data_IF_277127556597
#
_entry.id   IF_277127556597
#
_cell.length_a   1.000
_cell.length_b   1.000
_cell.length_c   1.000
_cell.angle_alpha   90.00
_cell.angle_beta   90.00
_cell.angle_gamma   90.00
#
_symmetry.space_group_name_H-M   'P 1'
#
loop_
_entity.id
_entity.type
_entity.pdbx_description
1 polymer ?
#
# COMPACT_ATOMS: atom_id res chain seq x y z
N UNK A 1 23.94 -23.73 15.16
CA UNK A 1 23.83 -23.44 13.69
C UNK A 1 22.60 -23.75 13.33
N UNK A 2 21.93 -22.00 13.36
CA UNK A 2 20.50 -22.25 13.22
C UNK A 2 20.35 -21.50 11.86
N UNK A 3 19.68 -22.53 10.73
CA UNK A 3 19.04 -21.74 9.97
C UNK A 3 18.33 -20.95 9.58
N UNK A 4 19.25 -19.74 9.17
CA UNK A 4 18.40 -18.24 9.15
C UNK A 4 17.73 -18.64 7.84
N UNK A 5 15.95 -18.52 7.57
CA UNK A 5 15.24 -18.46 6.46
C UNK A 5 16.01 -17.29 5.11
N UNK A 6 16.76 -17.58 4.59
CA UNK A 6 17.03 -16.60 3.82
C UNK A 6 15.69 -16.29 3.06
N UNK A 7 15.26 -15.19 2.67
CA UNK A 7 14.09 -14.96 2.14
C UNK A 7 14.21 -14.42 0.46
N UNK A 8 13.80 -15.52 -0.29
CA UNK A 8 14.02 -15.54 -1.57
C UNK A 8 13.36 -13.88 -2.25
N UNK A 9 13.90 -13.12 -3.32
CA UNK A 9 13.01 -11.86 -4.21
C UNK A 9 13.18 -12.63 -5.20
N UNK A 10 11.96 -12.03 -6.02
CA UNK A 10 11.89 -12.38 -7.55
C UNK A 10 11.89 -10.86 -8.11
N UNK A 11 12.81 -11.02 -9.15
CA UNK A 11 12.80 -9.58 -10.10
C UNK A 11 12.74 -9.53 -11.60
N UNK A 12 11.12 -8.57 -11.62
CA UNK A 12 10.68 -8.63 -12.99
C UNK A 12 11.22 -7.51 -13.85
N UNK A 13 11.80 -7.83 -14.95
CA UNK A 13 11.98 -6.08 -15.46
C UNK A 13 12.31 -7.06 -17.48
N UNK A 14 12.53 -5.72 -17.69
CA UNK A 14 12.57 -5.79 -19.30
C UNK A 14 14.46 -5.51 -19.56
N UNK A 15 14.46 -6.74 -19.76
CA UNK A 15 15.71 -7.10 -20.26
C UNK A 15 16.56 -6.20 -21.22
N UNK A 16 16.03 -5.79 -22.24
CA UNK A 16 16.70 -4.79 -22.90
C UNK A 16 16.74 -3.49 -22.15
N UNK A 17 16.21 -2.98 -21.44
CA UNK A 17 15.82 -1.42 -20.95
C UNK A 17 16.51 -1.12 -20.15
N UNK A 18 16.97 -1.99 -19.11
CA UNK A 18 17.87 -1.96 -17.76
C UNK A 18 18.94 -2.57 -17.00
N UNK A 19 19.28 -3.60 -18.40
CA UNK A 19 20.13 -4.52 -18.27
C UNK A 19 21.29 -4.41 -17.78
N UNK A 20 21.81 -3.63 -18.76
CA UNK A 20 23.05 -2.80 -18.70
C UNK A 20 23.48 -2.37 -18.03
N UNK A 21 24.01 -2.04 -17.02
CA UNK A 21 24.52 -1.55 -15.83
C UNK A 21 23.14 -1.25 -14.25
N UNK A 22 22.01 -0.72 -14.88
CA UNK A 22 20.89 -0.47 -13.28
C UNK A 22 21.18 -2.21 -12.97
N UNK A 23 20.70 -3.30 -14.03
CA UNK A 23 20.04 -4.54 -12.78
C UNK A 23 20.89 -4.96 -12.81
N UNK A 24 22.22 -5.00 -13.13
CA UNK A 24 23.49 -5.87 -12.85
C UNK A 24 23.82 -5.17 -11.18
N UNK A 25 24.14 -3.66 -11.48
CA UNK A 25 24.96 -3.65 -10.08
C UNK A 25 23.51 -3.73 -8.40
N UNK A 26 22.04 -3.46 -9.11
CA UNK A 26 20.91 -3.90 -7.85
C UNK A 26 21.19 -5.21 -7.98
N UNK A 27 20.83 -6.21 -8.82
CA UNK A 27 21.43 -7.37 -8.36
C UNK A 27 23.00 -7.80 -6.98
N UNK A 28 24.17 -7.17 -7.32
CA UNK A 28 24.49 -7.19 -7.45
C UNK A 28 24.75 -6.62 -5.51
N UNK A 29 24.43 -5.30 -5.47
CA UNK A 29 23.90 -4.83 -3.93
C UNK A 29 22.83 -5.73 -3.49
N UNK A 30 21.72 -6.03 -3.64
CA UNK A 30 21.37 -7.00 -2.70
C UNK A 30 21.83 -7.92 -2.53
N UNK A 31 22.55 -9.16 -3.45
CA UNK A 31 23.00 -10.15 -3.08
C UNK A 31 24.81 -9.74 -1.76
N UNK A 32 25.23 -9.03 -2.07
CA UNK A 32 25.91 -8.35 -1.26
C UNK A 32 25.24 -8.18 0.40
N UNK A 33 24.28 -7.71 0.08
CA UNK A 33 23.18 -7.54 1.45
C UNK A 33 22.74 -9.07 2.40
N UNK A 34 23.17 -10.15 1.37
CA UNK A 34 22.79 -11.48 1.88
C UNK A 34 21.11 -11.50 1.06
N UNK A 35 20.58 -10.96 0.36
CA UNK A 35 19.30 -11.01 -0.32
C UNK A 35 19.10 -12.00 -1.22
N UNK A 36 18.62 -13.67 -1.37
CA UNK A 36 18.80 -14.17 -2.08
C UNK A 36 17.92 -13.84 -3.78
N UNK A 37 18.32 -13.30 -4.54
CA UNK A 37 17.98 -12.82 -6.15
C UNK A 37 17.28 -13.75 -6.84
N UNK A 38 16.52 -14.03 -7.22
CA UNK A 38 15.72 -14.78 -8.62
C UNK A 38 15.35 -13.64 -9.74
N UNK A 39 15.72 -14.39 -10.87
CA UNK A 39 15.35 -13.51 -12.53
C UNK A 39 14.70 -14.49 -13.45
N UNK A 40 14.04 -14.15 -14.03
CA UNK A 40 13.77 -15.19 -15.54
C UNK A 40 15.12 -15.15 -16.37
N UNK A 41 16.18 -14.94 -15.87
CA UNK A 41 17.39 -15.37 -16.33
C UNK A 41 17.65 -16.85 -16.02
N UNK A 42 17.52 -17.16 -14.93
CA UNK A 42 17.95 -18.21 -13.70
C UNK A 42 16.80 -19.53 -14.09
N UNK A 43 15.74 -19.31 -15.11
CA UNK A 43 14.58 -20.11 -16.01
C UNK A 43 15.24 -20.59 -17.05
N UNK A 44 15.18 -21.94 -17.44
CA UNK A 44 15.87 -22.84 -18.77
C UNK A 44 14.84 -21.77 -19.72
N UNK A 45 15.15 -21.37 -21.40
CA UNK A 45 14.45 -20.43 -22.33
C UNK A 45 13.98 -21.80 -23.05
N UNK A 46 12.66 -21.47 -23.44
CA UNK A 46 11.69 -22.04 -23.94
C UNK A 46 10.06 -22.17 -23.62
N UNK A 47 9.28 -21.53 -24.85
CA UNK A 47 8.01 -21.33 -25.10
C UNK A 47 6.77 -21.82 -23.74
N UNK A 48 5.46 -21.66 -23.84
CA UNK A 48 5.52 -20.52 -22.69
C UNK A 48 5.25 -20.52 -21.30
N UNK A 49 5.42 -19.48 -20.72
CA UNK A 49 5.50 -19.65 -19.28
C UNK A 49 5.95 -20.84 -18.56
N UNK A 50 7.22 -21.01 -18.75
CA UNK A 50 7.76 -22.25 -18.08
C UNK A 50 7.23 -22.44 -16.13
N UNK A 51 7.31 -23.37 -16.11
CA UNK A 51 6.15 -23.85 -14.79
C UNK A 51 7.19 -23.29 -13.59
N UNK A 52 8.64 -23.61 -14.00
CA UNK A 52 10.01 -23.37 -13.27
C UNK A 52 10.37 -21.68 -12.98
N UNK A 53 9.51 -21.06 -13.64
CA UNK A 53 9.28 -19.36 -13.57
C UNK A 53 8.45 -18.74 -13.05
N UNK A 54 7.33 -19.28 -12.99
CA UNK A 54 6.19 -19.57 -12.52
C UNK A 54 6.68 -20.33 -10.46
N UNK A 55 7.51 -20.79 -10.51
CA UNK A 55 7.43 -21.29 -9.40
C UNK A 55 8.97 -20.41 -8.33
N UNK A 56 9.28 -20.24 -9.14
CA UNK A 56 10.78 -18.66 -8.31
C UNK A 56 9.68 -17.56 -7.62
N UNK A 57 8.51 -17.14 -8.62
CA UNK A 57 7.90 -15.68 -8.51
C UNK A 57 7.15 -16.47 -7.05
N UNK A 58 6.67 -17.84 -7.03
CA UNK A 58 5.68 -18.83 -6.16
C UNK A 58 6.61 -18.81 -4.62
N UNK A 59 7.80 -19.28 -4.83
CA UNK A 59 8.60 -19.49 -3.50
C UNK A 59 9.19 -18.45 -3.39
N UNK A 60 8.85 -16.91 -3.79
CA UNK A 60 9.27 -15.89 -3.45
C UNK A 60 8.91 -14.75 -2.70
N UNK A 61 9.43 -13.89 -1.75
CA UNK A 61 7.92 -13.10 -0.50
C UNK A 61 7.95 -11.79 -1.20
N UNK A 62 9.10 -11.71 -2.00
CA UNK A 62 8.91 -9.64 -2.10
C UNK A 62 9.41 -9.50 -3.93
N UNK A 63 8.22 -9.39 -4.82
CA UNK A 63 8.78 -9.26 -6.41
C UNK A 63 8.83 -7.82 -6.20
N UNK A 64 10.33 -7.28 -7.02
CA UNK A 64 10.77 -6.42 -7.22
C UNK A 64 10.36 -6.19 -9.39
N UNK A 65 9.13 -5.49 -9.33
CA UNK A 65 8.72 -4.96 -10.61
C UNK A 65 9.23 -3.58 -11.36
N UNK A 66 9.84 -3.86 -12.15
CA UNK A 66 10.60 -2.49 -12.86
C UNK A 66 10.02 -2.46 -13.87
N UNK A 67 8.97 -1.47 -14.18
CA UNK A 67 8.42 -1.30 -15.08
C UNK A 67 9.27 0.24 -15.57
N UNK A 68 9.76 -0.20 -17.04
CA UNK A 68 10.44 0.90 -17.70
C UNK A 68 9.84 1.29 -18.85
N UNK A 69 9.82 1.87 -19.96
CA UNK A 69 9.62 2.51 -21.33
C UNK A 69 9.03 1.14 -21.71
N UNK A 70 9.74 0.32 -21.99
CA UNK A 70 9.46 -0.94 -23.03
C UNK A 70 8.76 -2.10 -22.54
N UNK A 71 8.56 -2.04 -20.90
CA UNK A 71 8.01 -3.23 -20.40
C UNK A 71 6.61 -4.18 -20.82
N UNK A 72 6.28 -3.43 -21.51
CA UNK A 72 4.46 -3.88 -21.72
C UNK A 72 4.96 -4.03 -23.30
N UNK A 73 6.31 -4.95 -24.14
CA UNK A 73 6.57 -5.05 -24.93
C UNK A 73 6.58 -6.70 -24.94
N UNK A 74 6.49 -7.18 -23.51
CA UNK A 74 6.94 -8.07 -23.34
C UNK A 74 6.17 -8.99 -22.94
N UNK A 75 5.35 -10.09 -23.88
CA UNK A 75 4.25 -10.93 -23.22
C UNK A 75 4.93 -11.26 -21.55
N UNK A 76 5.74 -12.45 -21.35
CA UNK A 76 6.54 -12.94 -20.69
C UNK A 76 6.51 -11.86 -19.12
N UNK A 77 6.90 -10.66 -19.61
CA UNK A 77 6.96 -9.46 -18.40
C UNK A 77 5.38 -9.71 -17.89
N UNK A 78 4.80 -9.60 -18.63
CA UNK A 78 3.20 -9.07 -18.48
C UNK A 78 2.55 -10.43 -18.06
N UNK A 79 2.70 -11.66 -18.22
CA UNK A 79 2.70 -12.73 -17.73
C UNK A 79 2.84 -13.17 -16.24
N UNK A 80 4.20 -12.56 -16.34
CA UNK A 80 5.07 -12.86 -14.87
C UNK A 80 4.42 -11.47 -13.90
N UNK A 81 4.25 -10.43 -14.45
CA UNK A 81 3.01 -9.51 -13.08
C UNK A 81 1.89 -9.77 -13.23
N UNK A 82 1.20 -10.82 -13.78
CA UNK A 82 -0.37 -11.42 -13.32
C UNK A 82 -0.35 -12.48 -12.47
N UNK A 83 1.07 -13.28 -12.42
CA UNK A 83 1.52 -14.47 -11.47
C UNK A 83 1.96 -13.48 -10.04
N UNK A 84 2.27 -12.54 -10.30
CA UNK A 84 3.03 -11.71 -9.05
C UNK A 84 1.54 -11.03 -8.61
N UNK A 85 0.52 -10.60 -8.81
CA UNK A 85 -0.69 -9.76 -8.67
C UNK A 85 -1.44 -11.48 -8.24
N UNK A 86 -1.58 -12.73 -8.51
CA UNK A 86 -2.31 -13.19 -7.96
C UNK A 86 -1.48 -13.91 -6.62
N UNK A 87 -0.13 -14.21 -6.68
CA UNK A 87 0.50 -14.44 -5.20
C UNK A 87 0.43 -13.12 -4.03
N UNK A 88 0.34 -12.15 -4.59
CA UNK A 88 -0.09 -10.75 -3.99
C UNK A 88 -1.73 -10.82 -2.82
N UNK A 89 -2.66 -11.19 -4.43
CA UNK A 89 -4.11 -11.36 -3.87
C UNK A 89 -4.11 -12.66 -2.71
N UNK A 90 -3.37 -13.57 -2.56
CA UNK A 90 -3.35 -14.78 -1.81
C UNK A 90 -2.14 -14.43 -0.94
N UNK A 91 -2.13 -13.03 -0.86
CA UNK A 91 -0.91 -12.74 0.61
C UNK A 91 0.09 -13.10 0.99
N UNK A 92 1.05 -13.94 0.03
CA UNK A 92 2.12 -15.17 -0.36
C UNK A 92 3.16 -14.25 -0.44
N UNK A 93 2.84 -12.87 -1.23
CA UNK A 93 4.29 -12.27 -1.70
C UNK A 93 3.44 -10.54 -1.86
N UNK A 94 4.88 -9.72 -1.37
CA UNK A 94 4.30 -8.41 -1.43
C UNK A 94 5.47 -7.36 -2.76
N UNK A 95 4.49 -7.20 -3.82
CA UNK A 95 4.79 -6.60 -5.09
C UNK A 95 5.55 -5.35 -4.69
N UNK A 96 6.80 -4.67 -5.09
CA UNK A 96 7.63 -3.73 -4.96
C UNK A 96 7.96 -3.27 -6.39
N UNK A 97 7.02 -2.36 -6.71
CA UNK A 97 6.51 -1.55 -8.21
C UNK A 97 8.05 -0.80 -8.28
N UNK A 98 8.57 -0.35 -9.55
CA UNK A 98 9.78 0.73 -9.72
C UNK A 98 9.53 1.18 -10.91
N UNK A 99 9.05 2.75 -10.98
CA UNK A 99 8.47 3.15 -12.06
C UNK A 99 10.01 3.60 -12.43
N UNK A 100 10.69 3.09 -13.69
CA UNK A 100 11.95 3.53 -14.29
C UNK A 100 12.16 4.06 -15.51
N UNK A 101 12.09 5.33 -15.45
CA UNK A 101 11.66 6.54 -16.16
C UNK A 101 10.76 6.56 -16.81
N UNK A 102 9.26 5.56 -15.77
CA UNK A 102 7.81 6.04 -16.21
C UNK A 102 6.91 6.25 -15.84
N UNK A 103 6.04 7.67 -15.67
CA UNK A 103 5.13 7.39 -14.65
C UNK A 103 3.91 6.99 -14.88
N UNK A 104 3.63 6.29 -13.11
CA UNK A 104 2.60 5.47 -12.79
C UNK A 104 1.04 5.38 -13.40
N UNK A 105 0.97 6.91 -13.78
CA UNK A 105 -0.20 6.79 -14.77
C UNK A 105 -0.09 6.50 -16.25
N UNK A 106 1.06 6.20 -16.47
CA UNK A 106 1.20 5.19 -18.16
C UNK A 106 1.38 4.14 -18.00
N UNK A 107 1.84 4.02 -16.43
CA UNK A 107 1.26 2.10 -16.50
C UNK A 107 -0.10 1.35 -16.09
N UNK A 108 -1.10 2.69 -15.67
CA UNK A 108 -1.94 2.33 -15.64
C UNK A 108 -2.61 2.50 -16.91
N UNK A 109 -2.88 3.09 -17.51
CA UNK A 109 -3.35 3.24 -18.52
C UNK A 109 -4.33 4.71 -19.00
N UNK A 110 -3.96 5.10 -17.96
CA UNK A 110 -5.19 6.26 -17.88
C UNK A 110 -4.98 7.52 -18.11
N UNK A 111 -4.35 8.01 -18.98
CA UNK A 111 -3.60 8.08 -19.90
C UNK A 111 -2.79 7.88 -21.09
N UNK A 112 -2.79 8.27 -22.13
CA UNK A 112 -2.58 8.04 -23.69
C UNK A 112 -0.56 8.38 -23.63
N UNK A 113 0.36 7.36 -23.45
CA UNK A 113 1.57 7.26 -23.70
C UNK A 113 2.36 6.37 -24.37
N UNK A 114 3.37 6.63 -24.49
CA UNK A 114 3.98 5.23 -25.64
C UNK A 114 4.13 4.07 -24.87
N UNK A 115 3.94 4.01 -23.68
CA UNK A 115 3.58 2.60 -22.55
C UNK A 115 2.19 1.97 -23.44
N UNK A 116 1.31 2.93 -23.16
CA UNK A 116 -0.06 2.45 -23.72
C UNK A 116 0.02 2.07 -24.98
N UNK A 117 0.75 2.72 -26.39
CA UNK A 117 1.12 2.44 -27.89
C UNK A 117 1.71 0.99 -27.60
N UNK A 118 2.89 0.69 -26.69
CA UNK A 118 3.27 -0.57 -27.14
C UNK A 118 2.35 -1.74 -26.55
N UNK A 119 1.53 -1.27 -25.46
CA UNK A 119 0.73 -1.93 -25.14
C UNK A 119 -0.20 -2.88 -26.24
N UNK A 120 -0.86 -1.79 -26.69
CA UNK A 120 -1.90 -2.08 -27.70
C UNK A 120 -1.00 -2.82 -28.86
N UNK A 121 0.15 -2.38 -29.43
CA UNK A 121 0.70 -3.45 -30.54
C UNK A 121 0.91 -4.56 -30.08
N UNK A 122 0.89 -5.15 -29.19
CA UNK A 122 1.53 -6.35 -28.66
C UNK A 122 0.37 -7.31 -28.62
N UNK A 123 -0.64 -6.11 -28.25
CA UNK A 123 -2.13 -7.22 -28.00
C UNK A 123 -2.50 -7.25 -29.58
N UNK A 124 -2.56 -6.32 -30.38
CA UNK A 124 -2.53 -6.38 -31.94
C UNK A 124 -1.94 -7.59 -32.64
N UNK A 125 -0.56 -7.49 -32.21
CA UNK A 125 0.44 -8.66 -32.99
C UNK A 125 -0.15 -10.21 -32.34
N UNK A 126 -0.48 -10.37 -31.01
CA UNK A 126 -1.15 -11.22 -30.58
C UNK A 126 -2.28 -11.62 -30.81
N UNK A 127 -3.42 -10.96 -31.45
CA UNK A 127 -4.79 -10.97 -31.85
C UNK A 127 -4.41 -11.82 -33.48
N UNK A 128 -3.61 -10.77 -34.33
CA UNK A 128 -3.51 -11.83 -35.59
C UNK A 128 -2.55 -13.18 -35.74
N UNK A 129 -1.79 -13.50 -34.56
CA UNK A 129 -1.31 -15.38 -34.32
C UNK A 129 -2.41 -16.00 -33.94
N UNK A 130 -3.30 -15.71 -33.10
CA UNK A 130 -4.06 -16.27 -32.25
C UNK A 130 -5.62 -16.40 -33.75
N UNK A 131 -5.68 -15.47 -34.28
CA UNK A 131 -6.90 -15.44 -35.13
C UNK A 131 -6.28 -16.76 -36.41
N UNK A 132 -5.11 -16.83 -36.59
CA UNK A 132 -4.62 -18.05 -37.28
C UNK A 132 -4.76 -19.14 -37.00
N UNK A 133 -4.70 -19.55 -35.65
CA UNK A 133 -4.48 -20.86 -35.33
C UNK A 133 -6.08 -21.30 -35.16
N UNK A 134 -6.98 -20.42 -33.96
CA UNK A 134 -8.19 -21.07 -33.50
C UNK A 134 -9.04 -19.80 -33.10
N UNK A 135 -10.53 -19.91 -33.60
CA UNK A 135 -11.69 -18.97 -32.47
C UNK A 135 -11.35 -19.38 -31.25
N UNK A 136 -10.83 -20.44 -31.03
CA UNK A 136 -10.85 -20.40 -29.10
C UNK A 136 -9.55 -19.94 -28.51
N UNK A 137 -7.99 -19.74 -29.82
CA UNK A 137 -7.10 -19.24 -29.40
C UNK A 137 -7.00 -17.95 -29.04
N UNK A 138 -7.64 -17.10 -30.10
CA UNK A 138 -8.70 -15.80 -29.91
C UNK A 138 -9.13 -15.45 -28.37
N UNK A 139 -9.96 -16.24 -27.79
CA UNK A 139 -10.61 -15.63 -27.03
C UNK A 139 -9.82 -16.14 -25.79
N UNK A 140 -8.84 -16.91 -25.91
CA UNK A 140 -7.88 -17.07 -24.99
C UNK A 140 -7.14 -16.09 -24.74
N UNK A 141 -6.63 -15.76 -26.01
CA UNK A 141 -5.94 -14.56 -25.99
C UNK A 141 -6.73 -12.95 -25.69
N UNK A 142 -7.69 -13.17 -25.62
CA UNK A 142 -8.42 -11.71 -25.47
C UNK A 142 -8.62 -11.94 -23.43
N UNK A 143 -8.86 -13.19 -23.12
CA UNK A 143 -8.76 -13.15 -21.45
C UNK A 143 -7.55 -12.98 -20.66
N UNK A 144 -6.38 -13.38 -21.60
CA UNK A 144 -4.73 -13.00 -21.72
C UNK A 144 -4.67 -11.51 -21.58
N UNK A 145 -5.09 -10.98 -22.00
CA UNK A 145 -4.97 -8.78 -22.49
C UNK A 145 -5.73 -8.42 -21.27
N UNK A 146 -6.95 -9.38 -20.71
CA UNK A 146 -7.89 -8.32 -19.66
C UNK A 146 -6.93 -8.71 -18.35
N UNK A 147 -6.43 -9.92 -18.16
CA UNK A 147 -5.47 -10.44 -16.99
C UNK A 147 -4.18 -9.30 -16.84
N UNK A 148 -3.53 -9.10 -17.83
CA UNK A 148 -2.42 -8.12 -18.14
C UNK A 148 -2.80 -7.23 -17.74
N UNK A 149 -3.79 -5.86 -18.36
CA UNK A 149 -4.28 -5.00 -18.02
C UNK A 149 -4.54 -5.01 -16.50
N UNK A 150 -5.18 -5.76 -16.30
CA UNK A 150 -5.54 -5.80 -14.59
C UNK A 150 -4.62 -5.79 -13.62
N UNK A 151 -3.49 -6.72 -13.63
CA UNK A 151 -2.43 -7.03 -13.00
C UNK A 151 -1.82 -5.48 -13.40
N UNK A 152 -1.30 -4.72 -14.34
CA UNK A 152 -0.92 -3.67 -14.36
C UNK A 152 -1.41 -1.93 -13.74
N UNK A 153 -2.92 -1.93 -13.66
CA UNK A 153 -3.44 -1.43 -13.23
C UNK A 153 -3.29 -1.83 -11.71
N UNK A 154 -3.78 -2.77 -10.81
CA UNK A 154 -3.40 -3.57 -9.31
C UNK A 154 -1.85 -3.49 -9.07
N UNK A 155 -0.73 -3.69 -9.63
CA UNK A 155 -0.02 -3.40 -9.45
C UNK A 155 0.88 -2.22 -9.44
N UNK A 156 0.84 -1.02 -10.53
CA UNK A 156 1.51 0.01 -9.97
C UNK A 156 0.32 1.09 -9.07
N UNK A 157 -0.72 0.43 -8.56
CA UNK A 157 -0.99 1.01 -7.06
C UNK A 157 0.00 0.54 -6.07
N UNK A 158 0.22 -0.25 -5.71
CA UNK A 158 1.03 -1.02 -5.22
C UNK A 158 2.43 0.35 -4.81
N UNK A 159 2.62 0.15 -3.36
CA UNK A 159 3.88 1.15 -2.60
C UNK A 159 5.04 0.64 -3.59
N UNK A 160 5.72 1.59 -4.00
CA UNK A 160 6.67 1.71 -5.30
C UNK A 160 7.85 2.76 -5.13
N UNK A 161 8.81 2.94 -5.75
CA UNK A 161 10.03 3.69 -5.92
C UNK A 161 10.25 4.57 -7.80
N UNK A 162 10.35 5.44 -7.84
CA UNK A 162 10.30 6.01 -9.05
C UNK A 162 11.51 6.65 -8.99
N UNK A 163 12.18 6.15 -10.58
CA UNK A 163 13.32 7.00 -10.65
C UNK A 163 13.43 8.44 -11.55
N UNK A 164 13.37 9.36 -11.75
CA UNK A 164 13.86 10.43 -12.47
C UNK A 164 14.87 10.51 -13.39
N UNK A 165 15.02 10.39 -14.68
CA UNK A 165 15.71 10.57 -15.28
C UNK A 165 16.81 11.97 -14.88
N UNK A 166 18.13 11.96 -15.03
CA UNK A 166 19.08 12.76 -14.15
C UNK A 166 19.02 12.37 -12.91
N UNK A 167 18.23 11.41 -12.03
CA UNK A 167 18.44 11.70 -10.59
C UNK A 167 20.10 10.89 -10.77
N UNK A 168 20.96 10.35 -9.40
CA UNK A 168 21.71 9.40 -9.28
C UNK A 168 21.11 8.19 -9.30
N UNK A 169 21.55 7.84 -10.30
CA UNK A 169 21.19 5.90 -9.90
C UNK A 169 21.32 5.62 -8.66
N UNK A 170 22.95 5.88 -8.60
CA UNK A 170 23.10 4.81 -7.34
C UNK A 170 22.87 5.17 -5.93
N UNK A 171 22.56 6.50 -5.57
CA UNK A 171 21.19 6.48 -4.62
C UNK A 171 20.53 5.60 -4.75
N UNK A 172 19.67 6.11 -5.88
CA UNK A 172 18.30 5.23 -6.34
C UNK A 172 18.41 3.42 -5.96
N UNK A 173 19.19 3.16 -6.50
CA UNK A 173 19.74 1.81 -6.07
C UNK A 173 19.69 0.96 -4.65
N UNK A 174 20.41 2.09 -4.20
CA UNK A 174 20.85 2.04 -2.17
C UNK A 174 19.41 2.07 -1.79
N UNK A 175 18.46 3.40 -2.15
CA UNK A 175 16.77 2.96 -1.60
C UNK A 175 15.85 1.53 -1.70
N UNK A 176 16.05 1.30 -2.79
CA UNK A 176 15.95 -0.21 -3.42
C UNK A 176 16.09 -0.93 -2.79
N UNK A 177 17.65 -1.50 -2.23
CA UNK A 177 17.84 -2.40 -1.90
C UNK A 177 17.42 -1.83 -0.52
N UNK A 178 17.78 -1.21 0.40
CA UNK A 178 17.22 -0.64 1.59
C UNK A 178 15.51 -1.01 1.63
N UNK A 179 14.76 -0.32 0.85
CA UNK A 179 13.69 -0.74 0.62
C UNK A 179 13.07 -2.31 0.52
N UNK A 180 13.64 -3.52 -0.30
CA UNK A 180 13.79 -4.50 0.02
C UNK A 180 14.11 -5.44 1.15
N UNK A 181 14.98 -5.04 1.52
CA UNK A 181 15.58 -5.20 3.41
C UNK A 181 14.25 -5.13 4.05
N UNK A 182 13.78 -3.93 4.41
CA UNK A 182 12.41 -3.69 4.81
C UNK A 182 11.28 -4.85 4.97
N UNK A 183 11.20 -4.68 3.68
CA UNK A 183 9.79 -5.64 3.33
C UNK A 183 10.46 -6.87 3.71
N UNK A 184 11.42 -7.57 3.38
CA UNK A 184 11.85 -9.09 4.04
C UNK A 184 11.84 -8.90 5.18
N UNK A 185 12.62 -8.32 6.04
CA UNK A 185 12.28 -8.37 7.17
C UNK A 185 10.77 -8.19 8.12
N UNK A 186 9.72 -7.76 7.23
CA UNK A 186 8.41 -7.41 7.61
C UNK A 186 7.61 -8.45 6.90
N UNK A 187 7.96 -9.81 6.14
CA UNK A 187 7.86 -10.80 5.39
C UNK A 187 7.36 -11.81 7.11
N UNK A 188 5.52 -11.78 7.51
CA UNK A 188 5.28 -12.48 8.29
C UNK A 188 5.89 -14.29 8.69
N UNK A 189 6.77 -14.00 9.33
CA UNK A 189 7.32 -15.80 9.98
C UNK A 189 6.24 -16.49 10.14
N UNK A 190 6.52 -17.89 9.71
CA UNK A 190 5.14 -19.01 9.56
C UNK A 190 4.40 -18.78 10.98
N UNK A 191 4.96 -18.33 11.96
CA UNK A 191 4.84 -18.06 13.30
C UNK A 191 4.47 -16.65 13.62
N UNK A 192 4.34 -15.75 12.66
CA UNK A 192 4.90 -14.33 13.29
C UNK A 192 3.88 -13.39 13.16
N UNK A 193 3.32 -12.78 13.86
CA UNK A 193 2.60 -11.47 14.00
C UNK A 193 2.29 -10.64 13.05
N UNK A 194 1.15 -9.81 12.62
CA UNK A 194 1.64 -8.52 11.83
C UNK A 194 2.23 -7.13 11.74
N UNK A 195 3.06 -6.81 11.20
CA UNK A 195 3.75 -5.88 10.90
C UNK A 195 3.41 -4.74 11.49
N UNK A 196 2.31 -4.10 11.36
CA UNK A 196 1.49 -2.98 11.95
C UNK A 196 -0.06 -3.20 11.95
N UNK A 197 -0.17 -3.54 13.43
CA UNK A 197 -1.64 -3.49 13.85
C UNK A 197 -2.12 -2.36 14.21
N UNK A 198 -1.96 -1.65 14.25
CA UNK A 198 -2.78 -0.10 14.55
C UNK A 198 -2.30 1.14 13.56
N UNK A 199 -3.21 2.01 12.50
CA UNK A 199 -3.23 3.06 12.30
C UNK A 199 -3.94 4.26 13.12
N UNK A 200 -3.22 5.23 13.15
CA UNK A 200 -3.66 6.08 13.89
C UNK A 200 -3.79 7.32 12.72
N UNK A 201 -5.47 8.17 12.79
CA UNK A 201 -5.63 8.86 12.22
C UNK A 201 -5.81 10.09 12.93
N UNK A 202 -5.10 11.79 13.29
CA UNK A 202 -5.30 12.95 13.85
C UNK A 202 -4.48 13.97 13.24
N UNK A 203 -5.24 14.58 14.04
CA UNK A 203 -5.17 16.39 13.40
C UNK A 203 -4.59 16.89 15.23
N UNK A 204 -3.97 18.21 15.08
CA UNK A 204 -3.59 19.11 15.96
C UNK A 204 -2.43 19.13 16.21
N UNK A 205 -1.89 20.58 16.60
CA UNK A 205 -0.60 20.63 17.43
C UNK A 205 -0.21 20.07 18.41
N UNK A 206 -1.31 20.31 19.69
CA UNK A 206 -1.48 19.75 20.87
C UNK A 206 -1.03 18.39 21.09
N UNK A 207 -1.88 17.53 20.15
CA UNK A 207 -1.36 16.03 20.49
C UNK A 207 0.03 15.71 20.18
N UNK A 208 0.02 16.28 19.06
CA UNK A 208 1.29 16.10 18.62
C UNK A 208 2.81 16.10 19.37
N UNK A 209 2.48 17.09 20.46
CA UNK A 209 3.31 17.27 21.36
C UNK A 209 3.03 16.39 22.88
N UNK A 210 2.03 16.66 23.12
CA UNK A 210 1.93 15.89 23.91
C UNK A 210 1.61 14.02 24.49
N UNK A 211 -0.14 14.11 24.05
CA UNK A 211 -0.49 12.99 24.06
C UNK A 211 -0.07 11.63 22.95
N UNK A 212 0.31 12.20 21.60
CA UNK A 212 0.65 11.48 20.66
C UNK A 212 2.10 10.78 21.31
N UNK A 213 2.71 11.16 21.39
CA UNK A 213 4.11 10.89 22.25
C UNK A 213 3.65 9.02 22.94
N UNK A 214 2.76 9.62 24.36
CA UNK A 214 2.58 8.91 25.41
C UNK A 214 1.84 7.73 24.85
N UNK A 215 0.92 8.03 23.60
CA UNK A 215 0.65 6.37 22.99
C UNK A 215 1.16 5.98 22.20
N UNK A 216 1.89 6.50 21.36
CA UNK A 216 3.38 5.83 20.97
C UNK A 216 3.85 4.89 21.86
N UNK A 217 4.40 5.58 22.79
CA UNK A 217 5.20 4.92 23.86
C UNK A 217 4.49 3.90 24.83
N UNK A 218 3.34 4.02 24.77
CA UNK A 218 2.61 2.62 25.59
C UNK A 218 2.12 1.84 24.42
N UNK A 219 2.08 1.95 22.99
CA UNK A 219 1.66 1.01 22.06
C UNK A 219 2.92 0.22 22.22
N UNK A 220 4.00 0.50 21.79
CA UNK A 220 5.59 0.29 21.92
C UNK A 220 5.84 -0.80 23.21
N UNK A 221 5.67 -0.40 24.28
CA UNK A 221 5.52 -1.16 25.05
C UNK A 221 5.02 -2.04 25.57
N UNK A 222 3.56 -2.01 24.78
CA UNK A 222 2.70 -3.24 24.46
C UNK A 222 3.28 -4.41 23.27
N UNK A 223 3.77 -4.10 22.68
CA UNK A 223 4.57 -4.76 21.56
C UNK A 223 2.87 -4.66 20.61
N UNK A 224 2.73 -3.22 20.33
CA UNK A 224 1.64 -3.06 19.48
C UNK A 224 2.64 -1.90 18.58
N UNK A 225 2.65 -2.65 17.16
CA UNK A 225 2.90 -1.79 15.79
C UNK A 225 2.38 -0.67 15.36
N UNK A 226 2.26 0.05 15.39
CA UNK A 226 1.87 1.37 14.51
C UNK A 226 2.56 1.74 14.02
N UNK A 227 1.19 2.15 12.90
CA UNK A 227 1.78 3.11 11.87
C UNK A 227 1.08 4.85 11.95
N UNK A 228 2.27 5.36 11.70
CA UNK A 228 1.90 7.20 12.77
C UNK A 228 1.58 8.18 11.03
N UNK A 229 0.48 8.60 11.36
CA UNK A 229 0.19 9.80 10.12
C UNK A 229 0.55 10.83 10.65
N UNK A 230 1.78 11.52 10.37
CA UNK A 230 1.88 13.06 10.96
C UNK A 230 2.16 14.08 9.60
N UNK A 231 0.82 14.16 9.23
CA UNK A 231 1.31 15.65 7.94
C UNK A 231 2.58 16.88 7.81
N UNK A 232 3.06 16.95 9.15
CA UNK A 232 4.07 17.52 8.99
C UNK A 232 5.41 16.43 8.97
N UNK A 233 5.77 15.43 9.09
CA UNK A 233 6.27 14.45 8.41
C UNK A 233 6.30 14.02 7.35
N UNK A 234 4.99 14.45 6.64
CA UNK A 234 4.83 13.85 5.09
C UNK A 234 4.89 14.62 4.15
N UNK A 235 5.89 16.01 4.54
CA UNK A 235 5.93 16.79 3.29
C UNK A 235 7.11 15.70 2.55
N UNK A 236 6.32 15.30 1.22
CA UNK A 236 6.39 14.82 -0.27
C UNK A 236 6.53 13.08 -0.26
N UNK A 237 5.44 12.59 0.36
CA UNK A 237 4.62 11.31 -0.10
C UNK A 237 3.17 11.56 -0.17
N UNK A 238 3.25 11.26 -1.41
CA UNK A 238 1.75 10.91 -1.71
C UNK A 238 0.88 10.43 -1.27
N UNK A 239 -0.53 10.82 -1.40
CA UNK A 239 -2.15 10.41 -0.47
C UNK A 239 -1.96 8.77 -1.25
N UNK A 240 -1.55 8.44 -1.28
CA UNK A 240 -1.57 6.65 -2.12
C UNK A 240 -1.04 6.18 -0.73
N UNK A 241 0.66 6.60 -0.35
CA UNK A 241 0.86 5.44 0.95
C UNK A 241 -0.04 5.67 2.21
N UNK A 242 -0.46 6.63 2.17
CA UNK A 242 -1.59 6.57 3.38
C UNK A 242 -2.43 5.84 3.49
N UNK A 243 -3.42 5.26 2.40
CA UNK A 243 -4.63 4.53 1.95
C UNK A 243 -3.49 3.30 2.32
N UNK A 244 -2.08 3.00 1.98
CA UNK A 244 -1.76 1.56 1.89
C UNK A 244 -1.39 1.31 3.66
N UNK A 245 -1.11 1.95 4.84
CA UNK A 245 -0.95 2.23 5.81
C UNK A 245 -2.25 1.68 6.39
N UNK A 246 -3.47 2.11 5.98
CA UNK A 246 -5.00 2.08 6.18
C UNK A 246 -5.27 0.53 5.95
N UNK A 247 -5.14 -0.04 4.73
CA UNK A 247 -5.40 -0.71 4.16
C UNK A 247 -4.48 -2.03 4.90
N UNK A 248 -3.64 -1.98 5.35
CA UNK A 248 -2.43 -3.08 5.21
C UNK A 248 -2.44 -3.02 7.10
N UNK A 249 -3.08 -2.03 8.18
CA UNK A 249 -3.27 -2.10 10.00
C UNK A 249 -4.95 -3.26 9.90
N UNK A 250 -4.67 -3.63 10.86
CA UNK A 250 -6.04 -4.56 11.95
C UNK A 250 -7.11 -3.35 12.02
N UNK A 251 -6.67 -2.15 13.12
CA UNK A 251 -7.30 -1.68 13.35
C UNK A 251 -6.83 0.13 13.00
N UNK A 252 -7.94 0.67 12.92
CA UNK A 252 -7.97 2.49 13.30
C UNK A 252 -7.83 3.33 14.41
N UNK A 253 -7.34 3.84 14.45
CA UNK A 253 -7.83 4.80 15.99
C UNK A 253 -7.99 6.13 15.51
N UNK A 254 -8.96 6.39 15.12
CA UNK A 254 -9.47 8.04 14.41
C UNK A 254 -9.73 9.32 15.53
N UNK A 255 -8.72 10.19 15.92
CA UNK A 255 -8.50 10.99 16.96
C UNK A 255 -8.87 11.99 16.87
N UNK A 256 -10.45 12.61 16.66
CA UNK A 256 -11.14 13.34 16.80
C UNK A 256 -10.40 14.19 17.89
N UNK A 257 -10.54 15.41 17.08
CA UNK A 257 -10.05 16.83 18.10
C UNK A 257 -10.90 18.08 17.29
N UNK A 258 -10.81 19.24 17.59
CA UNK A 258 -11.03 20.81 18.15
C UNK A 258 -10.90 20.99 16.18
N UNK A 259 -9.37 20.40 15.70
CA UNK A 259 -9.26 20.88 14.55
C UNK A 259 -9.04 19.82 13.50
N UNK A 260 -9.87 18.59 13.60
CA UNK A 260 -9.99 17.73 12.81
C UNK A 260 -10.36 17.73 11.51
N UNK A 261 -11.48 18.47 11.58
CA UNK A 261 -12.80 18.91 10.31
C UNK A 261 -11.69 19.79 9.32
N UNK A 262 -11.07 20.53 10.07
CA UNK A 262 -10.26 22.09 9.06
C UNK A 262 -8.66 21.55 8.60
N UNK A 263 -9.32 19.79 8.03
CA UNK A 263 -7.83 19.30 7.39
C UNK A 263 -8.55 18.35 6.69
N UNK A 264 -8.54 18.79 5.12
CA UNK A 264 -9.04 17.84 4.01
C UNK A 264 -8.29 16.67 3.96
N UNK A 265 -6.87 16.75 4.38
CA UNK A 265 -6.39 15.19 4.62
C UNK A 265 -7.00 14.46 5.69
N UNK A 266 -7.24 15.05 7.27
CA UNK A 266 -7.97 13.76 8.03
C UNK A 266 -9.60 13.28 7.44
N UNK A 267 -9.87 14.04 6.87
CA UNK A 267 -11.26 13.82 5.82
C UNK A 267 -10.76 12.68 4.89
N UNK A 268 -9.95 13.25 4.09
CA UNK A 268 -9.59 11.99 3.49
C UNK A 268 -9.32 10.52 3.65
N UNK A 269 -8.50 10.53 4.72
CA UNK A 269 -7.72 9.31 5.39
C UNK A 269 -9.76 8.48 5.86
N UNK A 270 -10.37 9.57 6.71
CA UNK A 270 -11.40 9.15 6.85
C UNK A 270 -12.65 8.45 6.23
N UNK A 271 -12.51 9.08 4.75
CA UNK A 271 -13.31 8.28 4.01
C UNK A 271 -12.89 6.86 3.46
N UNK A 272 -11.40 6.92 3.58
CA UNK A 272 -10.38 5.57 2.98
C UNK A 272 -10.72 4.37 4.41
N UNK A 273 -10.50 4.99 5.37
CA UNK A 273 -11.26 4.38 6.83
C UNK A 273 -12.32 3.93 6.51
N UNK A 274 -13.14 4.50 6.52
CA UNK A 274 -14.74 3.96 6.02
C UNK A 274 -15.03 2.93 5.52
N UNK A 275 -14.17 2.98 4.26
CA UNK A 275 -14.72 1.87 2.97
C UNK A 275 -13.92 0.63 3.49
N UNK A 276 -12.35 0.80 4.22
CA UNK A 276 -11.54 -0.26 4.40
C UNK A 276 -12.71 -0.71 5.48
N UNK A 277 -12.74 0.00 6.78
CA UNK A 277 -13.92 -1.07 7.81
C UNK A 277 -15.21 -1.79 6.99
N UNK A 278 -16.29 -1.57 5.67
CA UNK A 278 -16.92 -2.14 5.04
C UNK A 278 -15.93 -3.31 4.33
N UNK A 279 -14.88 -3.17 3.66
CA UNK A 279 -14.70 -3.61 3.06
C UNK A 279 -13.68 -5.07 3.43
N UNK A 280 -12.52 -4.61 4.07
CA UNK A 280 -11.01 -5.23 4.61
C UNK A 280 -11.34 -5.63 6.11
N UNK A 281 -12.63 -5.75 6.62
CA UNK A 281 -12.49 -6.26 7.95
C UNK A 281 -11.70 -5.16 9.20
N UNK A 282 -11.22 -3.93 8.51
CA UNK A 282 -10.80 -3.05 8.99
C UNK A 282 -11.26 -3.01 11.17
N UNK A 283 -10.93 -3.36 11.87
CA UNK A 283 -11.73 -2.54 13.08
C UNK A 283 -11.89 -0.83 13.75
N UNK A 284 -12.19 -0.12 14.02
CA UNK A 284 -12.09 1.50 13.95
C UNK A 284 -12.66 1.82 15.51
N UNK A 285 -11.72 2.39 16.16
CA UNK A 285 -11.72 2.96 17.46
C UNK A 285 -11.72 4.72 17.60
N UNK A 286 -13.04 4.99 17.20
CA UNK A 286 -12.83 6.69 17.47
C UNK A 286 -12.74 6.61 19.15
N UNK A 287 -11.96 8.03 19.17
CA UNK A 287 -11.39 8.85 20.37
C UNK A 287 -11.48 10.36 20.19
N UNK A 288 -12.05 11.08 21.01
CA UNK A 288 -12.44 12.22 21.01
C UNK A 288 -11.52 12.64 22.30
N UNK A 289 -10.85 13.15 21.70
CA UNK A 289 -9.66 13.90 22.99
C UNK A 289 -9.73 15.31 22.99
N UNK A 290 -10.01 15.91 24.32
CA UNK A 290 -10.23 17.04 24.95
C UNK A 290 -11.42 17.82 24.44
N UNK A 291 -12.07 17.09 23.44
CA UNK A 291 -13.51 17.55 22.74
C UNK A 291 -14.40 17.02 23.09
N UNK A 292 -15.61 17.33 23.46
CA UNK A 292 -17.02 16.61 23.49
C UNK A 292 -17.55 15.94 22.40
N UNK A 293 -18.05 15.07 22.05
CA UNK A 293 -18.59 14.66 20.50
C UNK A 293 -19.28 15.61 19.98
N UNK A 294 -20.76 16.05 21.20
CA UNK A 294 -21.39 17.49 20.57
C UNK A 294 -20.73 18.54 20.55
N UNK A 295 -19.40 18.87 20.88
CA UNK A 295 -18.23 19.80 21.00
C UNK A 295 -17.50 19.79 19.57
N UNK A 296 -17.00 18.93 18.84
CA UNK A 296 -16.91 18.73 17.50
C UNK A 296 -17.53 19.00 16.58
N UNK A 297 -19.39 18.65 16.75
CA UNK A 297 -20.66 18.81 16.46
C UNK A 297 -20.87 20.21 16.76
N UNK A 298 -20.67 21.00 17.28
CA UNK A 298 -21.27 22.42 18.12
C UNK A 298 -22.51 21.75 18.19
N UNK A 299 -23.18 21.98 20.04
CA UNK A 299 -24.52 21.80 20.50
C UNK A 299 -25.50 21.87 19.97
N UNK A 300 -25.53 22.17 18.78
CA UNK A 300 -26.90 22.06 17.72
C UNK A 300 -26.61 22.06 16.19
N UNK A 301 -25.64 21.53 15.68
CA UNK A 301 -24.96 21.34 14.69
C UNK A 301 -24.80 19.87 14.29
N UNK A 302 -25.02 19.92 12.65
CA UNK A 302 -24.81 18.43 12.17
C UNK A 302 -23.35 18.63 11.63
N UNK A 303 -22.48 17.37 11.52
CA UNK A 303 -21.04 17.62 10.73
C UNK A 303 -21.20 18.15 9.48
N UNK A 304 -22.28 18.27 8.76
CA UNK A 304 -22.64 18.48 7.32
C UNK A 304 -22.52 20.25 7.35
N UNK A 305 -23.20 20.89 8.61
CA UNK A 305 -23.15 22.30 8.58
C UNK A 305 -22.09 22.64 8.46
N UNK A 306 -21.15 21.77 9.89
CA UNK A 306 -19.51 22.48 9.64
C UNK A 306 -18.60 22.11 8.77
N UNK A 307 -18.90 21.26 7.86
CA UNK A 307 -17.98 20.77 6.83
C UNK A 307 -18.30 21.90 5.77
N UNK A 308 -19.59 21.92 5.11
CA UNK A 308 -20.27 23.39 5.02
C UNK A 308 -19.62 25.07 5.31
N UNK A 309 -19.46 24.83 6.75
CA UNK A 309 -18.81 26.46 6.72
C UNK A 309 -17.28 26.84 6.87
N UNK A 310 -16.72 25.50 6.95
CA UNK A 310 -15.23 25.21 7.07
C UNK A 310 -15.22 25.60 5.45
N UNK A 311 -15.35 24.59 4.43
CA UNK A 311 -14.86 23.72 2.77
C UNK A 311 -15.87 24.85 2.53
N UNK A 312 -16.79 25.35 2.38
CA UNK A 312 -17.99 26.36 1.76
C UNK A 312 -18.70 25.09 1.03
N UNK A 313 -20.30 25.31 0.55
CA UNK A 313 -21.57 24.74 0.06
C UNK A 313 -21.02 24.19 -1.22
N UNK A 314 -20.09 24.40 -1.82
CA UNK A 314 -19.79 23.91 -3.10
C UNK A 314 -18.84 22.95 -3.62
N UNK A 315 -18.09 22.63 -2.42
CA UNK A 315 -17.03 21.84 -2.49
C UNK A 315 -17.67 20.30 -2.33
N UNK A 316 -17.42 19.71 -4.10
CA UNK A 316 -18.25 18.36 -4.16
C UNK A 316 -17.99 17.10 -3.08
N UNK A 317 -16.66 17.47 -2.40
CA UNK A 317 -16.37 16.06 -1.44
C UNK A 317 -16.57 16.49 -0.03
N UNK A 318 -17.56 17.50 0.19
CA UNK A 318 -18.56 17.03 1.43
C UNK A 318 -19.56 16.46 1.47
N UNK A 319 -20.09 15.39 0.45
CA UNK A 319 -20.59 14.77 1.09
C UNK A 319 -20.17 13.59 1.17
N UNK A 320 -19.12 13.15 0.91
CA UNK A 320 -18.95 11.64 1.10
C UNK A 320 -17.71 12.17 2.56
N UNK A 321 -16.96 13.06 2.93
CA UNK A 321 -16.75 13.65 4.37
C UNK A 321 -17.70 13.31 5.29
N UNK A 322 -18.82 13.94 5.01
CA UNK A 322 -20.23 13.62 5.94
C UNK A 322 -20.49 12.75 5.91
N UNK A 323 -20.68 11.34 4.87
CA UNK A 323 -20.98 10.14 5.47
C UNK A 323 -19.57 9.50 6.16
N UNK A 324 -18.85 9.33 5.98
CA UNK A 324 -17.33 9.01 6.75
C UNK A 324 -16.95 9.14 8.01
N UNK A 325 -17.58 10.58 9.02
CA UNK A 325 -17.83 11.32 9.86
C UNK A 325 -19.04 10.60 10.64
N UNK A 326 -20.25 10.30 9.72
CA UNK A 326 -21.39 9.96 10.40
C UNK A 326 -21.09 8.13 10.47
N UNK A 327 -20.46 7.43 9.46
CA UNK A 327 -19.94 6.17 10.00
C UNK A 327 -19.05 5.99 11.02
N UNK A 328 -18.13 6.74 10.94
CA UNK A 328 -17.35 6.61 12.08
C UNK A 328 -17.71 7.12 13.29
N UNK A 329 -17.87 8.71 13.65
CA UNK A 329 -17.90 9.12 14.72
C UNK A 329 -19.54 8.47 15.53
N UNK A 330 -20.63 8.12 15.04
CA UNK A 330 -21.33 7.33 15.71
C UNK A 330 -21.08 5.68 16.20
N UNK A 331 -20.22 5.23 16.06
CA UNK A 331 -19.07 4.06 16.57
C UNK A 331 -19.78 4.37 18.00
N UNK A 332 -19.37 3.05 19.21
CA UNK A 332 -18.66 3.05 20.35
C UNK A 332 -17.42 4.05 20.16
N UNK A 333 -17.23 4.88 21.37
CA UNK A 333 -16.01 5.69 21.55
C UNK A 333 -15.78 5.95 22.43
N UNK A 334 -14.54 6.31 22.74
CA UNK A 334 -13.49 7.26 23.76
C UNK A 334 -13.37 7.90 24.47
N UNK A 335 -13.67 8.71 24.94
CA UNK A 335 -13.52 10.30 25.62
C UNK A 335 -13.13 10.71 26.59
N UNK A 336 -11.58 11.64 26.10
CA UNK A 336 -10.66 12.19 27.26
C UNK A 336 -11.96 13.05 28.20
N UNK A 337 -11.95 12.92 29.65
CA UNK A 337 -12.49 13.62 30.13
C UNK A 337 -11.79 14.45 31.16
N UNK A 338 -12.35 16.06 31.21
CA UNK A 338 -11.71 16.81 31.50
C UNK A 338 -10.99 17.02 32.28
N UNK A 339 -10.85 15.91 33.97
CA UNK A 339 -9.99 16.01 34.92
C UNK A 339 -8.97 14.62 34.92
N UNK A 340 -9.28 14.00 33.54
CA UNK A 340 -8.35 12.64 33.73
C UNK A 340 -7.19 13.26 32.95
N UNK A 341 -6.02 12.60 33.40
CA UNK A 341 -4.81 12.84 33.07
C UNK A 341 -4.80 11.73 31.77
N UNK A 342 -4.01 12.05 30.66
CA UNK A 342 -3.37 11.79 29.51
C UNK A 342 -2.67 10.30 29.75
N UNK A 343 -1.88 10.23 30.43
CA UNK A 343 -1.06 8.70 30.66
C UNK A 343 -2.66 7.88 31.21
N UNK A 344 -3.27 8.22 31.79
CA UNK A 344 -4.68 6.69 32.13
C UNK A 344 -5.33 7.12 30.90
N UNK A 345 -5.54 7.37 30.27
CA UNK A 345 -6.45 7.79 29.29
C UNK A 345 -5.65 7.12 28.17
N UNK A 346 -4.26 6.87 27.88
CA UNK A 346 -3.53 6.39 26.98
C UNK A 346 -3.69 4.62 27.54
N UNK A 347 -3.96 4.47 28.81
CA UNK A 347 -3.89 3.05 29.05
C UNK A 347 -5.00 2.49 28.91
N UNK A 348 -6.55 3.02 28.86
CA UNK A 348 -7.30 2.71 28.45
C UNK A 348 -7.73 2.50 27.41
N UNK A 349 -6.75 3.52 26.02
CA UNK A 349 -6.99 3.12 24.65
C UNK A 349 -5.64 2.21 24.37
N UNK A 350 -4.94 1.76 25.28
CA UNK A 350 -3.79 0.62 25.14
C UNK A 350 -4.67 -1.01 25.01
N UNK A 351 -5.88 -0.89 26.32
CA UNK A 351 -6.36 -1.84 26.80
C UNK A 351 -7.33 -2.42 25.54
N UNK A 352 -8.01 -1.44 25.34
CA UNK A 352 -8.98 -1.37 24.43
C UNK A 352 -8.36 -2.29 23.16
N UNK A 353 -7.31 -1.26 22.58
CA UNK A 353 -6.79 -2.02 21.54
C UNK A 353 -6.05 -3.41 21.57
N UNK A 354 -5.76 -3.71 22.77
CA UNK A 354 -5.33 -5.43 22.61
C UNK A 354 -6.13 -5.96 22.85
N UNK A 355 -7.52 -5.84 23.68
CA UNK A 355 -8.64 -6.93 23.55
C UNK A 355 -9.16 -7.36 22.34
N UNK A 356 -8.97 -5.63 21.00
CA UNK A 356 -9.55 -5.55 20.08
C UNK A 356 -8.93 -6.69 19.04
N UNK A 357 -7.32 -6.55 19.30
CA UNK A 357 -6.34 -7.57 18.32
C UNK A 357 -6.49 -9.43 18.78
N UNK A 358 -6.97 -9.09 20.29
CA UNK A 358 -7.10 -10.78 20.49
C UNK A 358 -7.98 -11.35 20.47
N UNK A 359 -9.36 -10.99 20.16
CA UNK A 359 -10.83 -10.99 19.53
C UNK A 359 -10.60 -11.67 18.04
N UNK A 360 -9.56 -11.05 17.60
CA UNK A 360 -9.04 -11.09 16.07
C UNK A 360 -7.99 -12.64 15.74
N UNK A 361 -7.61 -13.43 16.67
CA UNK A 361 -6.89 -14.54 16.54
C UNK A 361 -7.77 -15.59 16.59
N UNK A 362 -8.73 -15.60 17.09
CA UNK A 362 -10.20 -16.98 17.29
C UNK A 362 -11.29 -17.42 16.23
N UNK A 363 -10.59 -16.83 15.18
CA UNK A 363 -11.73 -16.94 13.61
C UNK A 363 -10.28 -16.95 12.95
#
# INVERSE_FOLDING_TARGET
MGSGLEHQVFISFRGKDVRDNFFSFLKENLVEKGVKVKTDEDAPRGKPINENLLKLIRDSKVAVVIFSANFAESDSCLDELVEIEKQRKLKKLDPLPIFFAVEASHVRLEVHSPFKDILLRLEDDERIKARKESPKALEEAEKRFLSWRGALDSISYCMGLTYRTGSNQAIFRRGIVEKVKDMLANVPSPDGVPQHRVFISFRGEDIRHSFLPLLIVGFKRSKINVFEDDENLIRGKSIDNLFLGIQESRIALVIFTDNYMSSAWCLEELVEISKCMKINSLKVLPIFYKVEPEGVLGYNRTFIDQLVEIWGTTDARIGRWNQALLSVGNMPRYISKPQMRDADFVEDIINATTKMLTDTSCT
#
